data_IF_346447151851
#
_entry.id   IF_346447151851
#
_cell.length_a   1.000
_cell.length_b   1.000
_cell.length_c   1.000
_cell.angle_alpha   90.00
_cell.angle_beta   90.00
_cell.angle_gamma   90.00
#
_symmetry.space_group_name_H-M   'P 1'
#
loop_
_entity.id
_entity.type
_entity.pdbx_description
1 polymer ?
#
# COMPACT_ATOMS: atom_id res chain seq x y z
N UNK A 1 65.87 -38.05 -28.55
CA UNK A 1 66.29 -37.29 -29.95
C UNK A 1 65.06 -37.23 -30.80
N UNK A 2 64.07 -36.60 -30.80
CA UNK A 2 63.39 -35.52 -31.41
C UNK A 2 63.41 -35.83 -33.24
N UNK A 3 62.07 -35.54 -33.85
CA UNK A 3 61.44 -34.97 -34.22
C UNK A 3 60.65 -34.88 -35.55
N UNK A 4 59.45 -34.03 -35.16
CA UNK A 4 58.90 -33.63 -36.77
C UNK A 4 58.10 -34.68 -37.48
N UNK A 5 56.48 -34.99 -37.08
CA UNK A 5 55.40 -34.18 -37.61
C UNK A 5 55.10 -34.21 -39.48
N UNK A 6 53.93 -34.65 -39.52
CA UNK A 6 52.69 -34.27 -40.70
C UNK A 6 51.69 -34.49 -40.44
N UNK A 7 50.42 -34.28 -40.26
CA UNK A 7 49.13 -34.01 -40.11
C UNK A 7 48.58 -34.31 -41.31
N UNK A 8 47.17 -34.95 -41.22
CA UNK A 8 46.41 -35.29 -42.26
C UNK A 8 44.97 -34.48 -41.21
N UNK A 9 44.67 -33.00 -41.73
CA UNK A 9 43.36 -32.42 -41.54
C UNK A 9 42.32 -33.70 -41.41
N UNK A 10 41.41 -33.72 -40.41
CA UNK A 10 39.88 -34.50 -40.26
C UNK A 10 39.07 -33.20 -39.03
N UNK A 11 38.29 -32.76 -40.09
CA UNK A 11 37.13 -31.30 -39.79
C UNK A 11 36.67 -32.38 -39.39
N UNK A 12 36.32 -31.98 -37.80
CA UNK A 12 35.04 -32.55 -36.91
C UNK A 12 34.56 -31.13 -36.51
N UNK A 13 33.95 -30.23 -37.27
CA UNK A 13 33.08 -29.09 -37.07
C UNK A 13 32.44 -29.32 -35.61
N UNK A 14 32.98 -29.34 -34.36
CA UNK A 14 32.00 -29.34 -33.28
C UNK A 14 30.98 -28.08 -32.86
N UNK A 15 29.56 -28.67 -33.82
CA UNK A 15 28.34 -27.88 -33.23
C UNK A 15 28.12 -27.57 -32.13
N UNK A 16 27.60 -26.05 -31.90
CA UNK A 16 27.42 -25.48 -31.15
C UNK A 16 26.81 -26.23 -29.67
N UNK A 17 27.53 -26.20 -29.11
CA UNK A 17 27.01 -26.68 -27.74
C UNK A 17 25.91 -25.78 -27.31
N UNK A 18 25.07 -26.66 -27.03
CA UNK A 18 23.64 -25.79 -26.46
C UNK A 18 24.31 -25.82 -24.74
N UNK A 19 24.51 -24.59 -24.53
CA UNK A 19 24.64 -24.93 -22.95
C UNK A 19 23.62 -24.72 -22.18
N UNK A 20 23.17 -26.46 -21.64
CA UNK A 20 22.11 -26.44 -20.86
C UNK A 20 21.74 -25.38 -19.81
N UNK A 21 20.87 -25.03 -19.12
CA UNK A 21 20.61 -24.13 -18.01
C UNK A 21 21.31 -24.93 -16.47
N UNK A 22 22.32 -24.65 -16.92
CA UNK A 22 23.19 -25.29 -15.24
C UNK A 22 22.58 -24.76 -14.07
N UNK A 23 21.14 -25.27 -12.93
CA UNK A 23 20.84 -24.86 -11.90
C UNK A 23 21.81 -24.71 -10.64
N UNK A 24 22.60 -23.83 -10.19
CA UNK A 24 23.63 -23.96 -9.16
C UNK A 24 22.68 -24.26 -7.57
N UNK A 25 22.65 -25.46 -7.66
CA UNK A 25 22.46 -25.73 -6.18
C UNK A 25 23.38 -25.16 -4.86
N UNK A 26 22.53 -23.88 -4.30
CA UNK A 26 22.99 -23.48 -2.63
C UNK A 26 22.62 -24.09 -1.87
N UNK A 27 23.59 -24.82 -0.91
CA UNK A 27 23.35 -25.89 0.54
C UNK A 27 24.30 -24.94 1.48
N UNK A 28 24.18 -23.74 1.32
CA UNK A 28 25.04 -22.84 2.61
C UNK A 28 26.68 -22.79 2.47
N UNK A 29 27.19 -21.72 3.12
CA UNK A 29 28.81 -21.45 3.42
C UNK A 29 28.76 -20.19 2.01
N UNK A 30 29.96 -19.88 2.11
CA UNK A 30 30.72 -18.67 0.99
C UNK A 30 30.62 -19.28 -0.39
N UNK A 31 30.57 -18.25 -1.34
CA UNK A 31 30.52 -18.27 -3.04
C UNK A 31 32.09 -17.89 -3.34
N UNK A 32 33.15 -18.66 -3.68
CA UNK A 32 34.37 -17.88 -3.89
C UNK A 32 33.99 -16.77 -5.20
N UNK A 33 34.72 -15.85 -5.68
CA UNK A 33 34.79 -14.68 -5.95
C UNK A 33 34.17 -15.11 -7.37
N UNK A 34 35.41 -16.21 -8.03
CA UNK A 34 35.79 -16.69 -9.86
C UNK A 34 33.94 -17.37 -9.83
N UNK A 35 33.38 -17.87 -8.81
CA UNK A 35 32.59 -18.49 -9.61
C UNK A 35 31.18 -17.91 -9.94
N UNK A 36 31.31 -16.67 -8.36
CA UNK A 36 29.85 -15.79 -9.22
C UNK A 36 29.49 -14.86 -10.74
N UNK A 37 30.32 -14.95 -11.30
CA UNK A 37 30.48 -15.12 -12.66
C UNK A 37 29.62 -16.22 -13.60
N UNK A 38 29.76 -16.93 -13.24
CA UNK A 38 29.61 -18.25 -13.31
C UNK A 38 28.23 -18.71 -13.11
N UNK A 39 27.39 -18.17 -12.23
CA UNK A 39 26.17 -18.65 -11.79
C UNK A 39 24.81 -17.54 -12.37
N UNK A 40 23.84 -17.94 -13.06
CA UNK A 40 23.16 -17.54 -13.80
C UNK A 40 21.83 -17.78 -13.13
N UNK A 41 21.46 -19.11 -12.42
CA UNK A 41 19.77 -19.44 -11.88
C UNK A 41 20.55 -20.04 -10.41
N UNK A 42 20.30 -19.96 -9.27
CA UNK A 42 20.45 -20.60 -8.16
C UNK A 42 19.17 -21.34 -7.63
N UNK A 43 19.14 -22.19 -7.23
CA UNK A 43 18.33 -23.41 -6.22
C UNK A 43 18.10 -22.88 -4.69
N UNK A 44 18.12 -21.98 -3.79
CA UNK A 44 18.81 -22.32 -2.34
C UNK A 44 17.82 -23.99 -1.60
N UNK A 45 18.85 -24.52 -1.29
CA UNK A 45 18.03 -25.89 -0.91
C UNK A 45 17.68 -25.50 0.52
N UNK A 46 16.82 -26.48 0.71
CA UNK A 46 15.55 -26.43 1.97
C UNK A 46 16.26 -26.45 3.20
N UNK A 47 17.71 -27.42 3.29
CA UNK A 47 18.46 -27.00 5.02
C UNK A 47 19.48 -25.66 4.93
N UNK A 48 19.02 -24.93 3.78
CA UNK A 48 19.50 -23.40 4.47
C UNK A 48 18.43 -22.71 5.30
N UNK A 49 19.23 -22.10 6.29
CA UNK A 49 18.19 -21.74 7.31
C UNK A 49 18.66 -20.20 7.44
N UNK A 50 20.01 -19.56 6.92
CA UNK A 50 20.28 -18.41 6.72
C UNK A 50 21.40 -18.14 5.10
N UNK A 51 21.03 -16.82 4.54
CA UNK A 51 21.82 -16.60 3.48
C UNK A 51 22.93 -15.84 3.88
N UNK A 52 24.04 -15.88 4.47
CA UNK A 52 25.53 -14.92 4.55
C UNK A 52 24.81 -13.70 4.07
N UNK A 53 25.98 -12.61 4.67
CA UNK A 53 26.25 -11.05 4.30
C UNK A 53 27.04 -11.59 2.82
N UNK A 54 26.54 -10.60 1.53
CA UNK A 54 27.12 -10.94 0.46
C UNK A 54 27.70 -12.08 -0.10
N UNK A 55 26.55 -13.06 0.33
CA UNK A 55 26.71 -14.45 -0.10
C UNK A 55 26.58 -14.26 -1.94
N UNK A 56 26.06 -13.73 -2.31
CA UNK A 56 26.03 -13.96 -3.72
C UNK A 56 26.22 -12.46 -4.12
N UNK A 57 26.91 -11.42 -3.60
CA UNK A 57 26.86 -10.02 -3.89
C UNK A 57 27.71 -9.59 -5.16
N UNK A 58 27.49 -8.91 -5.78
CA UNK A 58 28.13 -8.93 -7.69
C UNK A 58 27.68 -10.38 -8.78
N UNK A 59 27.05 -11.09 -8.32
CA UNK A 59 26.83 -12.34 -9.08
C UNK A 59 25.91 -11.41 -10.46
N UNK A 60 26.77 -10.65 -11.61
CA UNK A 60 26.20 -9.75 -12.29
C UNK A 60 25.42 -10.63 -12.91
N UNK A 61 25.30 -12.24 -13.49
CA UNK A 61 24.95 -12.56 -14.20
C UNK A 61 23.47 -13.78 -13.67
N UNK A 62 23.22 -13.36 -12.56
CA UNK A 62 21.94 -14.26 -11.53
C UNK A 62 20.95 -13.69 -11.67
N UNK A 63 20.15 -14.17 -12.61
CA UNK A 63 18.93 -13.89 -13.42
C UNK A 63 17.82 -14.23 -12.63
N UNK A 64 17.90 -15.72 -12.24
CA UNK A 64 16.43 -16.22 -11.26
C UNK A 64 17.09 -16.90 -9.64
N UNK A 65 16.58 -17.17 -8.72
CA UNK A 65 16.16 -17.28 -6.91
C UNK A 65 15.41 -17.86 -7.57
N UNK A 66 15.55 -19.49 -6.99
CA UNK A 66 14.21 -20.28 -6.67
C UNK A 66 14.55 -20.61 -5.23
N UNK A 67 13.34 -20.71 -3.92
CA UNK A 67 13.68 -21.36 -2.85
C UNK A 67 12.91 -23.00 -2.95
N UNK A 68 13.41 -23.74 -2.53
CA UNK A 68 12.50 -25.37 -2.28
C UNK A 68 11.31 -25.26 -1.23
N UNK A 69 10.29 -25.76 -1.86
CA UNK A 69 9.31 -25.63 -1.13
C UNK A 69 9.36 -26.58 0.45
N UNK A 70 9.04 -26.10 0.93
CA UNK A 70 9.17 -26.14 2.47
C UNK A 70 10.22 -25.33 3.42
N UNK A 71 11.18 -24.71 2.32
CA UNK A 71 12.05 -24.07 3.03
C UNK A 71 11.95 -23.50 4.66
N UNK A 72 13.32 -23.60 5.25
CA UNK A 72 13.33 -23.21 6.59
C UNK A 72 14.35 -21.68 6.72
N UNK A 73 14.34 -20.67 5.64
CA UNK A 73 15.30 -19.71 5.68
C UNK A 73 14.51 -18.88 6.55
N UNK A 74 15.55 -18.54 6.95
CA UNK A 74 14.87 -17.36 8.45
C UNK A 74 15.06 -15.76 8.13
N UNK A 75 16.14 -15.84 7.33
CA UNK A 75 17.28 -14.79 7.50
C UNK A 75 18.00 -14.35 5.70
N UNK A 76 17.58 -13.42 5.76
CA UNK A 76 18.59 -13.66 4.28
C UNK A 76 19.56 -12.10 4.33
N UNK A 77 20.70 -11.96 5.14
CA UNK A 77 21.88 -11.45 5.50
C UNK A 77 22.20 -9.98 4.97
N UNK A 78 22.66 -9.15 5.20
CA UNK A 78 23.38 -7.79 4.58
C UNK A 78 23.84 -7.93 3.08
N UNK A 79 23.42 -7.58 1.87
CA UNK A 79 24.04 -7.16 0.67
C UNK A 79 23.97 -8.94 -0.17
N UNK A 80 22.98 -9.57 0.42
CA UNK A 80 23.40 -11.43 0.52
C UNK A 80 23.25 -10.92 -1.47
N UNK A 81 22.30 -10.19 -2.13
CA UNK A 81 22.19 -10.11 -3.23
C UNK A 81 22.24 -9.00 -3.67
N UNK A 82 23.09 -8.55 -3.24
CA UNK A 82 23.33 -6.82 -3.65
C UNK A 82 24.39 -6.45 -5.72
N UNK A 83 24.16 -5.54 -6.17
CA UNK A 83 24.30 -5.83 -7.80
C UNK A 83 24.14 -7.28 -8.47
N UNK A 84 23.39 -8.10 -8.34
CA UNK A 84 22.79 -8.95 -9.09
C UNK A 84 22.27 -8.30 -10.43
N UNK A 85 22.59 -7.47 -11.13
CA UNK A 85 21.83 -6.46 -12.11
C UNK A 85 21.34 -7.38 -13.58
N UNK A 86 21.59 -8.79 -13.46
CA UNK A 86 20.03 -9.59 -13.90
C UNK A 86 19.46 -10.09 -13.69
N UNK A 87 19.05 -9.89 -12.04
CA UNK A 87 17.88 -10.59 -11.64
C UNK A 87 17.00 -9.58 -12.37
N UNK A 88 15.77 -10.24 -12.36
CA UNK A 88 14.66 -9.77 -12.98
C UNK A 88 13.19 -9.75 -11.63
N UNK A 89 13.38 -10.86 -11.43
CA UNK A 89 11.84 -10.93 -10.22
C UNK A 89 12.57 -11.71 -9.22
N UNK A 90 12.57 -11.96 -7.72
CA UNK A 90 12.13 -12.62 -6.65
C UNK A 90 10.95 -12.58 -5.93
N UNK A 91 11.10 -14.17 -4.98
CA UNK A 91 9.65 -14.46 -4.63
C UNK A 91 10.47 -14.61 -3.21
N UNK A 92 10.27 -14.00 -2.05
CA UNK A 92 10.59 -14.36 -0.62
C UNK A 92 9.56 -14.80 0.38
N UNK A 93 10.37 -16.50 0.67
CA UNK A 93 9.48 -17.53 0.46
C UNK A 93 8.58 -16.73 2.28
N UNK A 94 7.83 -17.90 2.64
CA UNK A 94 6.89 -17.49 4.07
C UNK A 94 7.71 -17.22 5.05
N UNK A 95 8.64 -18.81 5.00
CA UNK A 95 9.56 -18.25 6.35
C UNK A 95 10.79 -17.25 6.81
N UNK A 96 10.83 -16.49 5.51
CA UNK A 96 11.73 -15.64 5.88
C UNK A 96 11.09 -14.05 6.67
N UNK A 97 11.41 -14.10 8.11
CA UNK A 97 11.28 -13.34 8.64
C UNK A 97 12.30 -11.96 8.95
N UNK A 98 13.43 -11.38 8.28
CA UNK A 98 14.25 -10.72 8.39
C UNK A 98 14.72 -10.71 6.74
N UNK A 99 14.74 -9.18 6.41
CA UNK A 99 15.32 -9.34 5.39
C UNK A 99 16.64 -7.88 5.35
N UNK A 100 17.90 -8.43 5.53
CA UNK A 100 19.67 -7.23 5.67
C UNK A 100 19.19 -6.01 5.03
N UNK A 101 20.03 -4.98 5.81
CA UNK A 101 20.62 -3.91 4.80
C UNK A 101 20.75 -4.07 3.62
N UNK A 102 20.51 -3.70 2.58
CA UNK A 102 20.95 -3.52 0.85
C UNK A 102 21.07 -5.18 0.15
N UNK A 103 20.14 -5.95 0.91
CA UNK A 103 19.97 -7.25 0.60
C UNK A 103 19.53 -7.33 -1.45
N UNK A 104 19.07 -6.72 -1.87
CA UNK A 104 19.05 -6.73 -3.45
C UNK A 104 19.58 -4.77 -3.93
N UNK A 105 20.35 -4.03 -2.99
CA UNK A 105 20.96 -2.70 -3.47
C UNK A 105 21.35 -3.11 -5.10
N UNK A 106 21.06 -2.44 -5.99
CA UNK A 106 21.79 -2.17 -7.55
C UNK A 106 21.36 -3.58 -8.45
N UNK A 107 20.09 -4.22 -8.38
CA UNK A 107 19.63 -4.67 -8.83
C UNK A 107 18.71 -4.23 -9.57
N UNK A 108 19.64 -3.69 -10.78
CA UNK A 108 18.93 -2.38 -11.66
C UNK A 108 18.16 -3.07 -12.37
N UNK A 109 17.57 -4.45 -12.96
CA UNK A 109 16.64 -4.78 -14.15
C UNK A 109 15.42 -5.77 -13.28
N UNK A 110 16.03 -5.41 -11.50
CA UNK A 110 14.47 -6.48 -10.43
C UNK A 110 13.37 -5.11 -10.99
N UNK A 111 12.81 -5.89 -11.27
CA UNK A 111 11.42 -5.75 -11.85
C UNK A 111 10.23 -5.91 -10.97
N UNK A 112 10.21 -7.00 -10.26
CA UNK A 112 9.39 -7.46 -9.62
C UNK A 112 9.77 -8.02 -8.41
N UNK A 113 8.77 -7.76 -7.07
CA UNK A 113 9.39 -8.50 -5.98
C UNK A 113 7.91 -9.23 -5.34
N UNK A 114 7.86 -10.22 -4.99
CA UNK A 114 6.84 -11.61 -4.93
C UNK A 114 6.99 -11.40 -3.09
N UNK A 115 6.39 -11.75 -2.32
CA UNK A 115 5.77 -12.22 -0.93
C UNK A 115 5.05 -13.26 -1.03
N UNK A 116 5.27 -14.10 -0.46
CA UNK A 116 4.59 -15.23 -0.54
C UNK A 116 3.09 -15.23 0.43
N UNK A 117 2.50 -15.34 0.36
CA UNK A 117 0.83 -15.68 1.17
C UNK A 117 1.16 -16.08 2.24
N UNK A 118 0.61 -15.19 3.50
CA UNK A 118 0.80 -15.58 4.96
C UNK A 118 2.87 -15.90 5.27
N UNK A 119 3.19 -14.88 5.07
CA UNK A 119 4.52 -13.94 4.65
C UNK A 119 4.54 -13.60 6.49
N UNK A 120 5.53 -13.89 7.41
CA UNK A 120 6.38 -13.75 8.49
C UNK A 120 7.20 -12.71 8.46
N UNK A 121 7.50 -11.42 7.47
CA UNK A 121 8.40 -10.70 7.39
C UNK A 121 7.95 -9.38 8.19
N UNK A 122 9.03 -9.47 9.04
CA UNK A 122 8.69 -8.04 9.81
C UNK A 122 9.32 -6.66 9.52
N UNK A 123 10.38 -6.92 8.90
CA UNK A 123 10.46 -5.46 8.19
C UNK A 123 11.84 -5.93 7.42
N UNK A 124 11.73 -4.40 6.50
CA UNK A 124 12.59 -4.71 5.34
C UNK A 124 13.41 -4.11 5.32
N UNK A 125 14.80 -4.23 5.38
CA UNK A 125 16.14 -3.43 5.74
C UNK A 125 16.18 -2.14 5.43
N UNK A 126 17.25 -1.30 5.78
CA UNK A 126 18.32 -0.10 5.28
C UNK A 126 18.41 -0.09 3.70
N UNK A 127 18.26 0.76 2.72
CA UNK A 127 18.26 0.43 1.67
C UNK A 127 18.35 -1.00 0.56
N UNK A 128 17.38 -1.87 1.12
CA UNK A 128 17.24 -3.44 0.99
C UNK A 128 16.81 -3.48 -1.21
N UNK A 129 16.05 -2.45 -1.11
CA UNK A 129 15.79 -2.12 -3.23
C UNK A 129 16.65 -1.27 -2.89
N UNK A 130 17.50 -0.32 -2.36
CA UNK A 130 17.84 1.11 -3.37
C UNK A 130 18.67 0.35 -5.13
N UNK A 131 18.57 1.33 -5.58
CA UNK A 131 19.16 1.56 -6.94
C UNK A 131 18.15 0.20 -7.55
N UNK A 132 17.04 -0.25 -7.55
CA UNK A 132 16.31 -0.97 -8.30
C UNK A 132 15.45 -0.29 -9.12
N UNK A 133 16.48 0.14 -10.23
CA UNK A 133 15.57 0.99 -11.28
C UNK A 133 14.52 0.74 -12.53
N UNK A 134 14.54 -0.97 -12.10
CA UNK A 134 13.43 -1.37 -13.16
C UNK A 134 12.24 -1.72 -12.38
N UNK A 135 12.17 -1.70 -10.81
CA UNK A 135 11.02 -2.05 -10.36
C UNK A 135 9.89 -0.98 -10.24
N UNK A 136 8.43 -1.26 -10.56
CA UNK A 136 7.62 -0.39 -11.11
C UNK A 136 6.16 -0.46 -9.99
N UNK A 137 6.21 -1.62 -9.13
CA UNK A 137 4.71 -1.95 -8.22
C UNK A 137 5.62 -2.67 -7.08
N UNK A 138 5.28 -2.83 -5.73
CA UNK A 138 5.75 -3.21 -4.75
C UNK A 138 4.54 -3.26 -3.70
N UNK A 139 4.32 -3.95 -3.42
CA UNK A 139 3.08 -4.49 -2.57
C UNK A 139 3.91 -5.10 -1.06
N UNK A 140 3.71 -4.51 0.04
CA UNK A 140 4.44 -4.37 1.02
C UNK A 140 3.34 -5.53 2.22
N UNK A 141 3.47 -6.57 2.06
CA UNK A 141 2.83 -7.35 3.32
C UNK A 141 2.64 -7.24 4.31
N UNK A 142 1.29 -7.26 4.89
CA UNK A 142 1.02 -6.74 6.31
C UNK A 142 1.50 -7.24 7.53
N UNK A 143 2.50 -8.26 7.74
CA UNK A 143 3.31 -8.50 8.22
C UNK A 143 4.12 -7.70 9.08
N UNK A 144 4.78 -6.58 7.73
CA UNK A 144 5.91 -5.67 7.51
C UNK A 144 5.33 -4.83 8.16
N UNK A 145 6.35 -4.55 9.32
CA UNK A 145 5.62 -3.50 10.64
C UNK A 145 6.38 -1.91 10.10
N UNK A 146 8.21 -2.22 9.50
CA UNK A 146 9.04 -1.32 9.54
C UNK A 146 9.14 -1.17 8.13
N UNK A 147 9.62 -0.15 7.66
CA UNK A 147 10.46 -0.08 6.25
C UNK A 147 11.59 0.48 6.84
N UNK A 148 13.22 0.03 6.62
CA UNK A 148 14.03 0.50 6.60
C UNK A 148 14.49 2.22 5.87
N UNK A 149 15.92 3.01 6.59
CA UNK A 149 15.89 4.39 5.41
C UNK A 149 16.54 3.77 4.43
N UNK A 150 15.88 4.49 3.15
CA UNK A 150 17.09 4.51 1.82
C UNK A 150 15.78 3.20 1.20
N UNK A 151 14.93 2.67 1.66
CA UNK A 151 14.69 0.84 1.46
C UNK A 151 14.48 1.05 -0.30
N UNK A 152 14.19 2.13 -0.92
CA UNK A 152 13.41 2.16 -2.20
C UNK A 152 14.18 3.45 -2.95
N UNK A 153 15.72 3.94 -2.36
CA UNK A 153 16.18 5.27 -2.72
C UNK A 153 16.93 5.02 -4.16
N UNK A 154 16.35 5.74 -4.97
CA UNK A 154 16.71 5.42 -6.60
C UNK A 154 15.90 4.68 -7.70
N UNK A 155 14.87 3.89 -6.99
CA UNK A 155 14.26 3.04 -7.95
C UNK A 155 13.13 4.25 -8.71
N UNK A 156 13.97 4.06 -10.17
CA UNK A 156 13.25 5.95 -10.50
C UNK A 156 11.99 5.18 -11.38
N UNK A 157 11.79 4.16 -11.75
CA UNK A 157 10.67 3.78 -12.36
C UNK A 157 9.04 2.87 -11.52
N UNK A 158 9.80 3.02 -10.09
CA UNK A 158 8.81 2.95 -9.15
C UNK A 158 7.85 3.84 -8.92
N UNK A 159 6.71 3.44 -9.73
CA UNK A 159 5.26 4.26 -9.61
C UNK A 159 4.06 4.18 -8.69
N UNK A 160 4.10 3.07 -8.26
CA UNK A 160 3.33 2.91 -6.98
C UNK A 160 3.64 1.72 -5.84
N UNK A 161 3.43 2.12 -4.61
CA UNK A 161 3.98 1.15 -3.72
C UNK A 161 2.55 0.89 -2.73
N UNK A 162 2.50 0.10 -2.58
CA UNK A 162 1.13 -0.60 -1.55
C UNK A 162 1.76 -0.95 -0.20
N UNK A 163 0.83 -0.59 0.38
CA UNK A 163 1.27 -1.15 2.13
C UNK A 163 0.10 -2.14 2.35
N UNK A 164 0.30 -3.12 3.15
CA UNK A 164 -0.91 -4.15 3.51
C UNK A 164 -1.29 -3.53 4.81
N UNK A 165 -2.23 -3.95 5.59
CA UNK A 165 -2.34 -3.68 7.62
C UNK A 165 -0.98 -3.73 7.90
N UNK A 166 -0.57 -2.93 8.74
CA UNK A 166 0.29 -3.39 9.75
C UNK A 166 1.77 -2.37 9.49
N UNK A 167 1.92 -1.59 8.49
CA UNK A 167 3.00 -0.62 8.57
C UNK A 167 2.93 0.46 9.85
N UNK A 168 3.89 0.56 10.28
CA UNK A 168 4.07 1.35 11.56
C UNK A 168 5.11 2.43 11.61
N UNK A 169 5.66 2.30 10.67
CA UNK A 169 6.79 2.70 10.55
C UNK A 169 7.89 3.09 9.14
N UNK A 170 7.83 4.35 8.32
CA UNK A 170 8.77 4.24 7.06
C UNK A 170 9.83 4.81 7.38
N UNK A 171 11.37 4.79 7.05
CA UNK A 171 11.96 5.27 7.23
C UNK A 171 12.60 6.46 6.36
N UNK A 172 13.46 7.00 6.81
CA UNK A 172 14.15 8.34 6.37
C UNK A 172 14.69 8.27 4.94
N UNK A 173 14.28 9.14 4.07
CA UNK A 173 14.28 8.55 2.64
C UNK A 173 14.20 7.66 2.15
N UNK A 174 13.33 6.83 2.60
CA UNK A 174 12.80 5.29 1.96
C UNK A 174 12.17 5.76 0.49
N UNK A 175 12.32 6.57 -0.12
CA UNK A 175 11.82 7.19 -1.66
C UNK A 175 12.29 8.75 -1.88
N UNK A 176 13.65 8.50 -1.43
CA UNK A 176 14.26 9.51 -2.24
C UNK A 176 15.03 9.32 -3.62
N UNK A 177 14.96 9.63 -4.62
CA UNK A 177 15.21 10.07 -5.63
C UNK A 177 16.61 10.97 -6.24
N UNK A 178 17.81 10.31 -6.56
CA UNK A 178 18.67 11.26 -6.86
C UNK A 178 18.48 12.47 -8.05
N UNK A 179 18.87 13.40 -7.87
CA UNK A 179 18.16 14.66 -8.23
C UNK A 179 18.08 14.48 -10.15
N UNK A 180 19.05 13.68 -10.32
CA UNK A 180 19.26 13.42 -11.74
C UNK A 180 18.41 12.19 -12.09
N UNK A 181 17.42 11.94 -11.87
CA UNK A 181 16.40 10.87 -12.35
C UNK A 181 15.26 11.43 -11.95
N UNK A 182 14.38 11.53 -13.56
CA UNK A 182 13.03 11.73 -13.28
C UNK A 182 12.63 10.34 -12.75
N UNK A 183 11.91 10.87 -11.52
CA UNK A 183 10.97 9.67 -10.59
C UNK A 183 9.45 9.34 -11.38
N UNK A 184 8.98 8.15 -10.79
CA UNK A 184 7.59 8.17 -11.81
C UNK A 184 6.73 7.82 -10.10
N UNK A 185 7.02 7.93 -9.36
CA UNK A 185 6.10 7.26 -8.14
C UNK A 185 5.25 8.22 -7.60
N UNK A 186 4.10 8.08 -8.16
CA UNK A 186 2.95 9.28 -7.98
C UNK A 186 2.07 9.08 -6.97
N UNK A 187 1.54 7.56 -6.66
CA UNK A 187 0.66 7.19 -5.34
C UNK A 187 1.68 6.01 -4.74
N UNK A 188 1.24 6.66 -3.55
CA UNK A 188 1.15 5.67 -2.03
C UNK A 188 0.12 4.83 -1.53
N UNK A 189 0.19 3.91 -1.17
CA UNK A 189 -1.29 3.09 -0.81
C UNK A 189 -0.98 2.40 0.09
N UNK A 190 -2.19 3.22 1.70
CA UNK A 190 -2.11 2.86 2.35
C UNK A 190 -3.10 1.84 3.15
N UNK A 191 -3.01 0.25 3.09
CA UNK A 191 -4.47 -0.23 3.52
C UNK A 191 -4.34 -0.68 4.97
N UNK A 192 -5.56 -0.60 5.50
CA UNK A 192 -5.64 -0.33 7.12
C UNK A 192 -4.78 0.35 7.84
N UNK A 193 -4.98 1.80 6.87
CA UNK A 193 -4.41 3.15 7.50
C UNK A 193 -5.33 3.70 8.34
N UNK A 194 -6.51 3.23 8.69
CA UNK A 194 -7.70 3.85 9.33
C UNK A 194 -7.01 4.34 10.57
N UNK A 195 -6.07 3.92 11.46
CA UNK A 195 -5.40 4.69 12.29
C UNK A 195 -4.86 6.14 12.06
N UNK A 196 -4.55 6.58 11.01
CA UNK A 196 -3.86 7.58 10.19
C UNK A 196 -5.72 8.96 10.20
N UNK A 197 -6.39 8.05 10.30
CA UNK A 197 -7.54 8.85 10.18
C UNK A 197 -8.13 9.06 11.76
N UNK A 198 -8.53 10.68 11.92
CA UNK A 198 -9.51 11.07 13.32
C UNK A 198 -10.62 9.81 13.68
N UNK A 199 -10.57 9.18 14.70
CA UNK A 199 -11.67 8.37 15.24
C UNK A 199 -13.16 8.88 15.27
N UNK A 200 -12.85 10.37 16.40
CA UNK A 200 -13.66 11.01 16.26
C UNK A 200 -14.28 11.75 15.14
N UNK A 201 -13.71 11.84 14.21
CA UNK A 201 -14.59 12.22 12.76
C UNK A 201 -15.82 11.56 12.03
N UNK A 202 -15.25 10.14 12.24
CA UNK A 202 -16.48 9.07 11.97
C UNK A 202 -17.16 8.99 12.91
N UNK A 203 -17.20 9.15 14.12
CA UNK A 203 -18.47 9.53 14.98
C UNK A 203 -19.17 10.36 14.83
N UNK A 204 -18.70 11.52 14.51
CA UNK A 204 -19.53 13.22 14.57
C UNK A 204 -19.66 13.66 14.28
N UNK A 205 -19.00 13.84 12.58
CA UNK A 205 -19.56 14.26 11.25
C UNK A 205 -18.34 15.90 11.18
N UNK A 206 -18.76 16.58 10.63
CA UNK A 206 -17.39 17.29 10.10
C UNK A 206 -18.14 18.24 11.28
N UNK A 207 -18.16 18.59 12.50
CA UNK A 207 -18.59 19.15 13.10
C UNK A 207 -17.89 19.72 14.09
N UNK A 208 -16.23 19.40 13.82
CA UNK A 208 -15.01 19.38 14.92
C UNK A 208 -14.08 20.01 14.54
N UNK A 209 -14.34 20.76 13.35
CA UNK A 209 -13.16 21.66 12.79
C UNK A 209 -11.58 21.22 12.45
N UNK A 210 -11.72 19.67 13.01
CA UNK A 210 -10.59 18.84 12.63
C UNK A 210 -10.74 18.20 11.29
N UNK A 211 -9.41 18.09 10.60
CA UNK A 211 -9.80 17.33 9.50
C UNK A 211 -9.23 15.98 9.56
N UNK A 212 -9.98 15.12 8.86
CA UNK A 212 -9.96 13.69 8.53
C UNK A 212 -8.63 13.17 8.81
N UNK A 213 -7.35 13.65 8.09
CA UNK A 213 -6.56 13.28 8.96
C UNK A 213 -5.36 13.66 9.66
N UNK A 214 -4.84 12.59 10.41
CA UNK A 214 -4.33 12.92 11.74
C UNK A 214 -2.75 13.33 11.85
N UNK A 215 -2.51 14.62 11.41
CA UNK A 215 -1.21 14.53 11.08
C UNK A 215 0.06 14.07 12.15
N UNK A 216 -0.66 14.34 13.16
CA UNK A 216 0.43 13.82 14.28
C UNK A 216 0.86 12.01 13.86
N UNK A 217 0.08 11.63 14.11
CA UNK A 217 0.21 9.76 13.85
C UNK A 217 1.18 9.84 12.18
N UNK A 218 0.80 10.53 11.35
CA UNK A 218 1.33 10.50 9.89
C UNK A 218 2.74 10.76 9.83
N UNK A 219 3.13 11.98 10.85
CA UNK A 219 4.78 12.72 11.04
C UNK A 219 5.34 11.55 11.97
N UNK A 220 4.74 10.45 12.75
CA UNK A 220 5.10 9.57 13.55
C UNK A 220 5.72 8.74 12.47
N UNK A 221 4.78 8.14 12.04
CA UNK A 221 4.53 6.98 10.86
C UNK A 221 6.42 7.31 9.61
N UNK A 222 5.93 8.60 9.46
CA UNK A 222 7.22 8.67 8.49
C UNK A 222 8.48 9.40 8.96
N UNK A 223 8.54 9.40 10.22
CA UNK A 223 10.15 9.45 10.99
C UNK A 223 10.06 10.29 11.55
N UNK A 224 9.46 10.97 11.59
CA UNK A 224 9.30 12.92 12.15
C UNK A 224 10.40 12.24 13.41
N UNK A 225 11.63 12.25 13.68
CA UNK A 225 12.34 12.31 15.03
C UNK A 225 13.37 12.86 15.07
N UNK A 226 13.36 13.74 16.03
CA UNK A 226 14.73 14.71 16.14
C UNK A 226 15.80 14.33 15.79
N UNK A 227 16.44 14.50 14.94
CA UNK A 227 17.89 14.26 14.86
C UNK A 227 18.22 15.61 13.70
N UNK A 228 19.77 15.77 14.06
CA UNK A 228 20.16 17.24 12.94
C UNK A 228 20.35 16.53 11.77
N UNK A 229 19.94 15.59 10.71
CA UNK A 229 20.28 15.60 9.51
C UNK A 229 19.15 15.88 8.73
N UNK A 230 19.48 16.24 7.05
CA UNK A 230 18.53 16.39 5.97
C UNK A 230 17.62 15.25 5.43
N UNK A 231 17.93 14.38 5.97
CA UNK A 231 17.33 13.49 5.04
C UNK A 231 15.96 12.63 5.97
N UNK A 232 15.24 13.59 7.01
CA UNK A 232 14.32 12.85 7.63
C UNK A 232 12.95 12.26 6.52
N UNK A 233 13.00 12.95 5.84
CA UNK A 233 11.45 12.58 5.00
C UNK A 233 11.78 11.42 4.25
N UNK A 234 10.65 10.89 4.08
CA UNK A 234 10.54 9.33 3.39
C UNK A 234 10.43 9.44 2.03
N UNK A 235 9.77 10.99 1.96
CA UNK A 235 9.66 11.44 0.41
C UNK A 235 10.02 12.39 -0.25
N UNK A 236 11.27 12.69 0.77
CA UNK A 236 12.44 13.89 -0.12
C UNK A 236 12.95 13.88 -1.34
N UNK A 237 12.30 14.76 -2.43
CA UNK A 237 12.52 15.11 -3.85
C UNK A 237 11.53 13.97 -4.48
N UNK A 238 10.66 13.66 -4.23
CA UNK A 238 9.64 12.70 -5.25
C UNK A 238 8.64 13.55 -5.48
N UNK A 239 7.90 12.87 -6.56
CA UNK A 239 6.98 13.66 -7.00
C UNK A 239 5.35 13.59 -6.87
N UNK A 240 5.53 12.58 -5.68
CA UNK A 240 4.40 12.14 -5.05
C UNK A 240 2.92 12.95 -4.89
N UNK A 241 2.08 12.87 -5.83
CA UNK A 241 1.27 13.76 -5.80
C UNK A 241 0.25 13.78 -4.72
N UNK A 242 -0.56 12.16 -3.89
CA UNK A 242 -1.24 11.81 -3.07
C UNK A 242 -0.76 10.53 -2.33
N UNK A 243 -0.87 10.31 -1.10
CA UNK A 243 -1.25 9.54 0.08
C UNK A 243 -2.44 9.04 -0.15
N UNK A 244 -2.62 7.89 -0.27
CA UNK A 244 -3.65 7.21 -0.46
C UNK A 244 -4.52 6.35 1.00
N UNK A 245 -5.20 6.54 1.88
CA UNK A 245 -5.12 5.57 2.87
C UNK A 245 -6.75 5.11 2.78
N UNK A 246 -6.61 4.01 3.01
CA UNK A 246 -7.87 2.68 3.31
C UNK A 246 -9.11 3.85 4.26
N UNK A 247 -10.06 3.87 3.86
CA UNK A 247 -11.12 4.17 5.11
C UNK A 247 -11.62 2.76 5.66
N UNK A 248 -12.01 3.03 7.48
CA UNK A 248 -12.18 1.85 7.79
C UNK A 248 -13.10 1.44 7.33
N UNK A 249 -12.85 -0.35 7.70
CA UNK A 249 -13.80 -1.18 7.08
C UNK A 249 -15.16 -1.85 7.21
N UNK A 250 -15.61 -0.70 8.74
CA UNK A 250 -17.12 -0.29 9.08
C UNK A 250 -17.80 -0.04 7.87
N UNK A 251 -17.27 1.18 7.30
CA UNK A 251 -17.90 1.36 6.10
C UNK A 251 -17.99 0.69 5.09
N UNK A 252 -17.29 -0.06 4.50
CA UNK A 252 -17.96 -0.68 3.76
C UNK A 252 -18.31 -2.01 3.98
N UNK A 253 -18.51 -2.55 5.73
CA UNK A 253 -19.51 -3.21 5.90
C UNK A 253 -21.06 -3.05 6.05
N UNK A 254 -21.13 -1.55 6.48
CA UNK A 254 -22.03 -1.39 5.84
C UNK A 254 -22.92 -1.26 4.74
N UNK A 255 -22.22 -0.79 3.35
CA UNK A 255 -22.20 -0.95 2.09
C UNK A 255 -22.45 -2.29 1.88
N UNK A 256 -21.94 -2.94 1.95
CA UNK A 256 -21.92 -4.53 1.63
C UNK A 256 -23.76 -5.42 2.54
N UNK A 257 -24.06 -4.52 3.62
CA UNK A 257 -25.78 -4.78 4.02
C UNK A 257 -26.96 -4.18 3.59
N UNK A 258 -26.58 -3.17 2.38
CA UNK A 258 -27.26 -2.54 1.50
C UNK A 258 -27.84 -3.18 0.17
N UNK A 259 -28.93 -3.17 0.19
CA UNK A 259 -29.39 -3.67 -1.45
C UNK A 259 -28.53 -3.31 -2.27
N UNK A 260 -28.35 -4.14 -3.75
CA UNK A 260 -27.27 -3.91 -5.00
C UNK A 260 -27.42 -2.68 -5.51
N UNK A 261 -28.54 -2.34 -5.39
CA UNK A 261 -29.16 -0.89 -6.28
C UNK A 261 -28.66 0.04 -5.39
N UNK A 262 -28.39 0.25 -4.21
CA UNK A 262 -28.31 1.18 -3.28
C UNK A 262 -26.17 1.29 -3.53
N UNK A 263 -26.15 0.08 -3.34
CA UNK A 263 -24.54 -0.37 -3.17
C UNK A 263 -24.17 0.11 -4.64
N UNK A 264 -24.61 -0.06 -5.98
CA UNK A 264 -24.33 0.49 -7.20
C UNK A 264 -24.19 1.88 -7.52
N UNK A 265 -25.45 2.57 -6.31
CA UNK A 265 -25.69 4.34 -6.63
C UNK A 265 -24.78 4.66 -5.52
N UNK A 266 -24.23 4.40 -4.56
CA UNK A 266 -23.54 5.21 -3.40
C UNK A 266 -21.52 4.82 -4.26
N UNK A 267 -21.46 3.66 -4.58
CA UNK A 267 -19.92 3.51 -5.32
C UNK A 267 -20.12 4.36 -6.71
N UNK A 268 -21.25 4.45 -7.74
CA UNK A 268 -21.42 5.75 -8.82
C UNK A 268 -20.95 6.94 -8.66
N UNK A 269 -21.75 7.67 -7.09
CA UNK A 269 -21.33 8.98 -6.78
C UNK A 269 -19.91 8.96 -5.97
N UNK A 270 -18.86 7.83 -5.47
CA UNK A 270 -18.12 7.78 -4.75
C UNK A 270 -16.76 8.01 -6.07
N UNK A 271 -17.33 7.33 -7.20
CA UNK A 271 -16.40 7.87 -8.08
C UNK A 271 -16.48 9.45 -8.79
N UNK A 272 -17.22 9.78 -8.28
CA UNK A 272 -18.05 11.44 -8.62
C UNK A 272 -16.74 12.19 -8.50
N UNK A 273 -16.66 11.79 -6.95
CA UNK A 273 -15.50 12.68 -5.54
C UNK A 273 -14.34 12.59 -6.46
N UNK A 274 -13.61 13.78 -6.62
CA UNK A 274 -11.96 14.07 -6.60
C UNK A 274 -11.40 13.47 -5.96
N UNK A 275 -11.28 13.46 -4.02
CA UNK A 275 -10.85 12.82 -2.86
C UNK A 275 -10.87 11.59 -2.55
N UNK A 276 -11.84 10.53 -3.42
CA UNK A 276 -11.93 9.09 -2.59
C UNK A 276 -11.74 8.13 -4.31
N UNK A 277 -11.52 7.10 -3.92
CA UNK A 277 -11.32 6.36 -4.80
C UNK A 277 -11.99 4.69 -4.43
N UNK A 278 -12.42 3.90 -5.39
CA UNK A 278 -13.03 2.81 -5.01
C UNK A 278 -12.17 1.71 -5.60
N UNK A 279 -11.15 1.16 -4.57
CA UNK A 279 -10.22 0.35 -5.29
C UNK A 279 -11.24 -0.99 -5.43
N UNK A 280 -10.16 -1.96 -6.12
CA UNK A 280 -10.79 -3.30 -6.45
C UNK A 280 -11.21 -3.85 -4.75
N UNK A 281 -12.48 -4.51 -4.81
CA UNK A 281 -12.87 -5.19 -3.90
C UNK A 281 -14.08 -4.56 -2.64
N UNK A 282 -13.86 -3.16 -3.23
CA UNK A 282 -15.07 -1.90 -2.30
C UNK A 282 -14.88 -1.29 -1.37
N UNK A 283 -13.09 -0.99 -1.16
CA UNK A 283 -12.56 -0.92 0.12
C UNK A 283 -12.25 0.96 -0.65
N UNK A 284 -13.00 1.84 0.19
CA UNK A 284 -12.87 3.31 -0.24
C UNK A 284 -11.22 3.56 0.21
N UNK A 285 -10.90 4.34 -0.96
CA UNK A 285 -9.77 4.88 -0.26
C UNK A 285 -9.88 6.65 -0.49
N UNK A 286 -9.24 7.25 0.36
CA UNK A 286 -9.13 8.62 1.16
C UNK A 286 -8.06 9.31 0.39
N UNK A 287 -7.80 9.76 -0.68
CA UNK A 287 -6.77 10.78 -1.39
C UNK A 287 -6.35 12.15 -0.95
N UNK A 288 -5.08 12.26 0.08
CA UNK A 288 -4.56 13.04 0.21
C UNK A 288 -3.32 13.65 -0.21
N UNK A 289 -3.92 14.83 -0.84
CA UNK A 289 -2.66 15.73 -1.53
C UNK A 289 -1.97 15.61 -1.28
N UNK A 290 -0.48 15.34 -1.39
CA UNK A 290 0.61 15.96 -1.02
C UNK A 290 1.70 17.30 -2.06
N UNK A 291 1.68 18.56 -0.60
CA UNK A 291 1.53 19.68 -0.74
C UNK A 291 3.60 19.72 -0.60
N UNK A 292 4.29 19.94 -1.55
CA UNK A 292 6.03 20.29 -1.33
C UNK A 292 5.96 21.69 -0.30
N UNK A 293 5.98 22.22 0.32
CA UNK A 293 6.94 23.47 0.68
C UNK A 293 8.44 23.55 0.85
N UNK A 294 8.86 24.42 0.41
CA UNK A 294 10.56 25.47 0.68
C UNK A 294 10.40 25.65 1.96
N UNK A 295 11.11 25.28 2.88
CA UNK A 295 10.97 26.02 4.31
C UNK A 295 12.27 27.38 4.05
N UNK A 296 12.04 28.70 4.58
CA UNK A 296 13.36 29.23 4.66
C UNK A 296 14.17 29.41 5.40
N UNK A 297 14.21 28.28 6.22
CA UNK A 297 15.78 28.10 7.14
C UNK A 297 17.09 27.86 6.57
N UNK A 298 18.05 28.39 7.35
CA UNK A 298 19.50 28.85 6.36
C UNK A 298 19.89 27.36 5.43
N UNK A 299 19.47 26.35 6.04
CA UNK A 299 19.73 24.66 5.24
C UNK A 299 19.20 24.46 3.96
N UNK A 300 17.79 25.57 3.14
CA UNK A 300 16.86 25.22 2.52
C UNK A 300 16.19 23.68 2.04
N UNK A 301 15.77 23.39 3.54
CA UNK A 301 14.69 21.74 3.78
C UNK A 301 13.72 21.87 2.99
N UNK A 302 13.15 20.58 2.18
CA UNK A 302 11.93 20.67 1.60
C UNK A 302 11.42 20.17 2.44
N UNK A 303 10.44 20.23 3.15
CA UNK A 303 8.79 19.78 3.80
C UNK A 303 7.94 19.35 2.59
N UNK A 304 7.76 17.71 2.70
CA UNK A 304 6.78 17.17 2.01
C UNK A 304 5.56 17.52 3.10
N UNK A 305 4.33 18.05 2.98
CA UNK A 305 3.08 17.95 4.05
C UNK A 305 2.41 17.72 3.14
N UNK A 306 1.78 16.43 3.65
CA UNK A 306 0.39 15.52 3.69
C UNK A 306 -0.56 16.41 4.27
N UNK A 307 -1.66 17.47 3.48
CA UNK A 307 -2.90 17.98 3.56
C UNK A 307 -4.27 17.45 3.28
N UNK A 308 -5.18 17.55 4.16
CA UNK A 308 -6.65 17.48 3.42
C UNK A 308 -6.75 19.21 3.45
N UNK A 309 -6.61 19.42 2.22
CA UNK A 309 -7.04 20.59 1.71
C UNK A 309 -8.74 21.06 1.70
N UNK A 310 -8.33 22.31 2.59
CA UNK A 310 -9.84 22.60 2.93
C UNK A 310 -10.96 22.26 3.31
N UNK A 311 -10.40 21.12 3.83
CA UNK A 311 -11.08 19.68 4.52
C UNK A 311 -12.07 18.58 3.14
N UNK A 312 -11.29 19.09 2.04
CA UNK A 312 -12.09 18.58 0.81
C UNK A 312 -12.26 16.77 1.24
N UNK A 313 -11.38 15.83 1.33
CA UNK A 313 -11.64 14.81 1.99
C UNK A 313 -12.55 14.13 3.07
N UNK A 314 -12.56 14.79 3.72
CA UNK A 314 -13.50 15.27 4.90
C UNK A 314 -14.45 15.33 4.69
N UNK A 315 -15.23 16.46 3.39
CA UNK A 315 -16.38 16.77 3.08
C UNK A 315 -17.01 15.57 2.34
N UNK A 316 -16.37 15.01 1.37
CA UNK A 316 -16.30 13.66 1.01
C UNK A 316 -16.75 12.07 1.09
N UNK A 317 -16.23 12.12 2.41
CA UNK A 317 -16.02 10.79 3.40
C UNK A 317 -17.64 11.43 3.76
N UNK A 318 -17.78 12.39 4.65
CA UNK A 318 -19.20 12.83 5.20
C UNK A 318 -20.33 12.61 4.28
N UNK A 319 -19.99 13.05 3.05
CA UNK A 319 -21.50 13.03 1.73
C UNK A 319 -21.62 11.12 1.72
N UNK A 320 -20.59 10.32 1.62
CA UNK A 320 -20.78 8.84 1.74
C UNK A 320 -21.55 8.69 2.89
N UNK A 321 -20.98 8.56 4.36
CA UNK A 321 -21.73 8.63 5.08
C UNK A 321 -23.37 8.79 5.23
N UNK A 322 -23.45 9.90 4.75
CA UNK A 322 -24.71 10.67 4.73
C UNK A 322 -25.44 9.84 3.40
N UNK A 323 -24.77 8.97 2.90
CA UNK A 323 -25.67 8.50 1.82
C UNK A 323 -25.82 6.93 2.52
N UNK A 324 -24.76 6.52 2.71
CA UNK A 324 -24.92 5.27 3.20
C UNK A 324 -26.43 5.27 4.42
N UNK A 325 -26.10 6.25 5.37
CA UNK A 325 -27.16 6.06 6.73
C UNK A 325 -28.09 6.38 6.19
N UNK A 326 -28.63 7.31 4.75
CA UNK A 326 -29.92 7.42 4.44
C UNK A 326 -30.61 6.06 3.70
N UNK A 327 -29.76 5.21 2.89
CA UNK A 327 -30.13 4.09 2.49
C UNK A 327 -30.87 3.19 3.99
N UNK A 328 -29.70 3.58 4.71
CA UNK A 328 -29.90 2.17 6.08
C UNK A 328 -31.07 2.95 6.22
N UNK A 329 -31.43 3.85 6.49
CA UNK A 329 -32.92 4.20 7.06
C UNK A 329 -33.79 3.88 6.35
N UNK A 330 -34.02 3.72 5.20
CA UNK A 330 -34.71 3.98 4.02
C UNK A 330 -35.34 2.23 4.14
N UNK A 331 -34.36 1.66 4.19
CA UNK A 331 -34.38 -0.35 4.95
C UNK A 331 -34.86 -0.51 6.22
N UNK A 332 -34.54 0.03 7.19
CA UNK A 332 -35.28 0.73 8.50
C UNK A 332 -36.64 0.05 9.10
N UNK A 333 -37.14 -0.98 10.04
CA UNK A 333 -38.54 -1.37 10.19
C UNK A 333 -39.07 0.31 10.71
N UNK A 334 -37.90 0.73 11.43
CA UNK A 334 -38.52 2.00 12.27
C UNK A 334 -39.31 3.30 11.19
N UNK A 335 -38.68 3.65 10.39
CA UNK A 335 -39.63 4.02 9.56
C UNK A 335 -40.82 3.51 8.76
N UNK A 336 -40.83 2.32 8.72
CA UNK A 336 -42.73 1.42 8.12
C UNK A 336 -43.37 1.22 9.73
N UNK A 337 -42.75 0.91 10.83
CA UNK A 337 -43.33 1.45 12.03
C UNK A 337 -44.11 2.67 12.03
N UNK A 338 -43.27 4.11 11.93
CA UNK A 338 -43.76 5.04 12.26
C UNK A 338 -45.15 5.37 11.07
N UNK A 339 -44.53 4.64 9.74
CA UNK A 339 -45.56 4.68 8.86
C UNK A 339 -46.51 3.95 9.13
N UNK A 340 -46.60 2.91 10.07
CA UNK A 340 -47.66 1.56 10.80
C UNK A 340 -48.79 2.22 11.76
N UNK A 341 -47.48 2.82 12.77
CA UNK A 341 -48.35 3.74 13.96
C UNK A 341 -49.48 4.33 13.64
N UNK A 342 -49.42 5.31 12.67
CA UNK A 342 -50.19 5.75 12.30
C UNK A 342 -51.43 5.24 11.79
N UNK A 343 -51.59 4.02 11.00
CA UNK A 343 -52.44 3.26 10.85
C UNK A 343 -53.21 2.78 12.04
N UNK A 344 -52.49 2.48 13.21
CA UNK A 344 -53.40 2.29 14.54
C UNK A 344 -54.26 3.32 15.29
N UNK A 345 -53.41 5.00 15.19
CA UNK A 345 -54.35 5.89 15.23
C UNK A 345 -55.60 6.75 14.76
N UNK A 346 -55.77 5.61 13.51
CA UNK A 346 -57.00 6.23 13.04
C UNK A 346 -58.30 4.82 13.34
N UNK A 347 -59.31 5.16 14.29
CA UNK A 347 -59.67 3.55 14.29
C UNK A 347 -60.89 3.63 13.77
N UNK A 348 -61.54 4.15 12.77
CA UNK A 348 -62.99 4.31 12.34
C UNK A 348 -62.80 4.66 10.93
N UNK A 349 -61.70 4.26 9.84
CA UNK A 349 -62.06 4.55 8.22
C UNK A 349 -61.50 3.60 7.90
N UNK A 350 -61.83 3.11 6.37
CA UNK A 350 -61.57 2.27 5.89
C UNK A 350 -59.81 2.23 5.03
N UNK A 351 -59.12 0.99 5.64
CA UNK A 351 -57.87 0.89 4.86
C UNK A 351 -57.47 1.61 3.61
N UNK A 352 -58.19 2.84 2.59
CA UNK A 352 -57.91 3.09 1.67
C UNK A 352 -57.07 4.35 2.14
N UNK A 353 -57.52 4.95 3.08
CA UNK A 353 -57.83 6.30 2.88
C UNK A 353 -56.37 7.03 4.18
N UNK A 354 -55.81 5.70 4.56
CA UNK A 354 -54.77 6.36 5.83
C UNK A 354 -53.68 6.62 5.91
N UNK A 355 -53.87 7.85 4.95
CA UNK A 355 -51.92 8.45 4.84
C UNK A 355 -51.81 9.90 5.35
N UNK A 356 -52.52 9.97 6.42
CA UNK A 356 -52.23 11.65 7.68
C UNK A 356 -50.94 11.89 7.56
N UNK A 357 -50.55 12.77 7.11
CA UNK A 357 -48.57 13.34 7.78
C UNK A 357 -48.15 13.17 8.80
N UNK A 358 -47.64 12.49 9.08
CA UNK A 358 -46.78 12.70 10.57
C UNK A 358 -46.01 14.18 11.07
N UNK A 359 -47.30 14.18 12.27
CA UNK A 359 -46.82 15.88 12.89
C UNK A 359 -45.40 16.07 12.78
N UNK A 360 -45.22 17.80 12.68
CA UNK A 360 -44.07 18.33 12.89
C UNK A 360 -43.15 17.98 13.91
N UNK A 361 -43.86 17.51 15.19
CA UNK A 361 -42.95 17.71 15.78
C UNK A 361 -41.99 16.32 15.99
N UNK A 362 -43.09 15.44 15.50
CA UNK A 362 -42.39 14.11 15.31
C UNK A 362 -41.44 13.89 14.51
N UNK A 363 -41.95 14.70 13.28
CA UNK A 363 -40.41 14.55 12.25
C UNK A 363 -39.49 15.12 12.98
N UNK A 364 -39.39 15.93 13.62
CA UNK A 364 -38.42 16.70 14.12
C UNK A 364 -37.38 15.99 15.05
N UNK A 365 -38.37 15.11 15.90
CA UNK A 365 -37.70 14.51 17.12
C UNK A 365 -36.90 13.10 16.81
N UNK A 366 -37.74 12.15 15.67
CA UNK A 366 -36.99 11.33 14.83
C UNK A 366 -35.46 11.79 13.85
N UNK A 367 -35.90 12.74 13.24
CA UNK A 367 -34.03 13.59 13.11
C UNK A 367 -33.52 13.65 13.57
N UNK A 368 -33.71 14.42 14.88
CA UNK A 368 -32.99 14.71 15.76
C UNK A 368 -32.45 13.08 17.02
N UNK A 369 -33.23 11.77 16.90
CA UNK A 369 -32.82 10.84 17.26
C UNK A 369 -31.75 10.38 16.43
N UNK A 370 -32.00 10.42 14.96
CA UNK A 370 -31.37 9.71 13.81
C UNK A 370 -29.63 10.51 13.86
N UNK A 371 -29.96 11.99 14.35
CA UNK A 371 -28.55 12.48 14.27
C UNK A 371 -28.90 13.71 13.07
N UNK A 372 -30.01 14.05 12.04
CA UNK A 372 -30.63 14.41 11.04
C UNK A 372 -31.12 15.54 10.97
N UNK A 373 -31.47 16.30 12.59
CA UNK A 373 -31.87 17.42 12.61
C UNK A 373 -30.99 18.71 12.08
N UNK A 374 -30.39 19.20 11.74
CA UNK A 374 -29.14 19.98 10.75
C UNK A 374 -28.83 19.23 9.13
N UNK A 375 -29.38 18.73 9.03
CA UNK A 375 -29.19 17.91 7.39
C UNK A 375 -30.42 17.64 6.48
N UNK A 376 -32.05 17.35 7.23
CA UNK A 376 -33.04 17.27 6.76
C UNK A 376 -33.96 18.49 7.08
N UNK A 377 -34.23 19.71 6.55
CA UNK A 377 -35.36 20.46 7.51
C UNK A 377 -36.99 19.12 7.12
N UNK A 378 -37.17 18.84 8.16
CA UNK A 378 -38.71 17.68 8.16
C UNK A 378 -39.72 18.87 7.45
N UNK A 379 -40.31 18.71 6.29
CA UNK A 379 -41.19 19.37 5.40
C UNK A 379 -42.59 19.49 6.73
N UNK A 380 -42.61 20.65 7.02
CA UNK A 380 -43.96 20.96 8.26
C UNK A 380 -44.75 21.57 6.92
N UNK A 381 -46.37 21.02 7.37
CA UNK A 381 -47.29 21.68 6.59
C UNK A 381 -47.48 23.16 6.77
N UNK A 382 -47.46 23.94 5.86
CA UNK A 382 -47.37 25.09 6.01
C UNK A 382 -46.12 25.97 5.58
N UNK A 383 -45.71 25.80 5.03
CA UNK A 383 -44.44 26.47 4.40
C UNK A 383 -44.25 26.74 2.98
#
# INVERSE_FOLDING_TARGET
>A
MDDDARGSRDERESAPHQLDDELFLYEGGEIPRERRREITRVRIGPQVKDIASGTFAGCRNLAEVHFDEGTNLLAVGDNAFSECVALRQVTIPTSVTRLGTGVFAGCSNLAEVHFDEGTNLLAVGDDAFRYCTALRQVTIPASVTRLGDFAFDGCSNLAEVQFDEGLEIIGGGAFIFARRCEANLSEVILLGGEWLLNEKFLDRGLFCGQGVLNQKRLNAMVGFKNSNIAYHFAFLECPLTAIKVSVPGSLSERMTRLPEECRLSIEGRIRELSCLELAQGGTILACFPVVTRVTDNEIGQYTVDVQDTDNQTAESLHQVLRLISFHELKESSILIELALWKSRLVVDRAHADCRTSVPDPAKSLIMEYCGFTDFLKPVIEGD
#
